data_IF_357284294903
#
_entry.id   IF_357284294903
#
_cell.length_a   1.000
_cell.length_b   1.000
_cell.length_c   1.000
_cell.angle_alpha   90.00
_cell.angle_beta   90.00
_cell.angle_gamma   90.00
#
_symmetry.space_group_name_H-M   'P 1'
#
loop_
_entity.id
_entity.type
_entity.pdbx_description
1 polymer ?
#
# COMPACT_ATOMS: atom_id res chain seq x y z
N UNK A 1 -14.15 34.15 9.11
CA UNK A 1 -14.74 33.03 9.52
C UNK A 1 -13.64 31.78 10.06
N UNK A 2 -13.44 31.83 11.20
CA UNK A 2 -12.37 31.14 11.93
C UNK A 2 -13.15 29.80 11.45
N UNK A 3 -11.80 28.83 11.47
CA UNK A 3 -11.86 27.26 10.75
C UNK A 3 -11.59 26.40 12.18
N UNK A 4 -12.06 25.50 12.20
CA UNK A 4 -11.99 24.42 13.64
C UNK A 4 -10.81 24.70 14.27
N UNK A 5 -10.31 24.53 15.87
CA UNK A 5 -9.10 24.23 15.98
C UNK A 5 -8.14 23.00 15.85
N UNK A 6 -7.39 23.32 16.25
CA UNK A 6 -6.07 22.12 15.26
C UNK A 6 -6.35 20.65 16.24
N UNK A 7 -6.72 20.60 17.38
CA UNK A 7 -7.54 19.40 17.94
C UNK A 7 -8.45 18.76 17.54
N UNK A 8 -9.40 18.84 16.76
CA UNK A 8 -10.81 18.48 16.17
C UNK A 8 -10.15 18.03 15.13
N UNK A 9 -8.98 18.07 14.55
CA UNK A 9 -8.74 17.14 13.20
C UNK A 9 -7.36 16.53 13.39
N UNK A 10 -6.73 16.60 14.61
CA UNK A 10 -6.04 15.61 14.82
C UNK A 10 -6.58 14.16 15.35
N UNK A 11 -8.22 14.24 16.16
CA UNK A 11 -8.60 12.93 16.29
C UNK A 11 -9.72 12.39 15.01
N UNK A 12 -9.65 13.60 14.07
CA UNK A 12 -10.28 12.95 12.71
C UNK A 12 -9.26 12.02 11.94
N UNK A 13 -7.73 12.48 12.22
CA UNK A 13 -6.83 11.64 11.73
C UNK A 13 -6.65 10.27 12.08
N UNK A 14 -6.66 10.23 13.30
CA UNK A 14 -6.66 8.95 14.25
C UNK A 14 -7.23 7.91 13.71
N UNK A 15 -8.57 8.26 13.48
CA UNK A 15 -9.57 7.30 13.11
C UNK A 15 -9.28 6.69 11.62
N UNK A 16 -8.87 7.75 10.68
CA UNK A 16 -9.03 7.54 9.26
C UNK A 16 -7.91 6.33 8.92
N UNK A 17 -6.79 6.13 9.95
CA UNK A 17 -5.67 5.26 9.28
C UNK A 17 -5.96 3.76 10.30
N UNK A 18 -6.55 3.77 11.76
CA UNK A 18 -6.62 2.65 12.61
C UNK A 18 -7.94 1.94 11.88
N UNK A 19 -8.72 2.62 10.60
CA UNK A 19 -10.16 1.72 9.62
C UNK A 19 -8.95 1.21 8.41
N UNK A 20 -8.23 2.09 8.12
CA UNK A 20 -7.74 0.92 7.03
C UNK A 20 -6.37 0.41 7.25
N UNK A 21 -5.69 0.42 8.82
CA UNK A 21 -4.52 -0.08 8.84
C UNK A 21 -5.02 -1.55 10.17
N UNK A 22 -6.02 -1.63 10.85
CA UNK A 22 -5.98 -1.73 12.41
C UNK A 22 -7.84 -2.05 12.26
N UNK A 23 -7.79 -3.69 11.99
CA UNK A 23 -8.87 -4.71 13.31
C UNK A 23 -7.98 -5.56 13.63
N UNK A 24 -7.09 -4.94 14.95
CA UNK A 24 -6.75 -6.36 15.95
C UNK A 24 -7.64 -5.34 17.22
N UNK A 25 -8.22 -6.94 18.03
CA UNK A 25 -9.10 -6.29 18.84
C UNK A 25 -8.16 -6.08 20.21
N UNK A 26 -8.90 -5.50 21.08
CA UNK A 26 -7.87 -4.89 22.52
C UNK A 26 -7.75 -6.39 23.25
N UNK A 27 -6.46 -6.61 23.85
CA UNK A 27 -5.86 -7.41 24.58
C UNK A 27 -6.39 -6.99 25.89
N UNK A 28 -7.53 -7.07 26.67
CA UNK A 28 -8.05 -7.00 27.86
C UNK A 28 -6.78 -8.06 28.72
N UNK A 29 -6.43 -7.16 29.36
CA UNK A 29 -5.28 -7.99 30.44
C UNK A 29 -6.65 -8.44 31.30
N UNK A 30 -6.60 -9.70 31.02
CA UNK A 30 -7.77 -10.30 32.61
C UNK A 30 -5.98 -10.86 33.35
N UNK A 31 -6.40 -9.49 35.07
CA UNK A 31 -5.53 -9.94 35.83
C UNK A 31 -6.10 -11.66 36.28
N UNK A 32 -4.61 -12.58 36.67
CA UNK A 32 -4.78 -13.59 37.50
C UNK A 32 -5.13 -13.49 38.80
N UNK A 33 -6.37 -14.52 39.00
CA UNK A 33 -6.92 -14.70 40.35
C UNK A 33 -5.82 -15.62 41.52
N UNK A 34 -5.26 -14.91 41.85
CA UNK A 34 -4.70 -14.96 43.43
C UNK A 34 -5.04 -16.31 44.06
N UNK A 35 -5.28 -17.43 43.68
CA UNK A 35 -5.95 -18.68 44.37
C UNK A 35 -5.28 -18.65 46.30
N UNK A 36 -6.03 -18.62 47.18
CA UNK A 36 -5.98 -19.23 48.53
C UNK A 36 -5.98 -20.20 48.79
N UNK A 37 -5.14 -20.86 49.21
CA UNK A 37 -5.00 -22.35 49.60
C UNK A 37 -5.64 -22.14 51.04
N UNK A 38 -6.88 -22.60 51.50
CA UNK A 38 -7.37 -22.49 52.50
C UNK A 38 -7.01 -23.98 53.28
N UNK A 39 -6.34 -24.42 54.60
CA UNK A 39 -6.25 -25.65 55.03
C UNK A 39 -6.98 -25.93 55.96
N UNK A 40 -8.00 -26.89 55.62
CA UNK A 40 -8.69 -27.39 56.89
C UNK A 40 -8.59 -28.83 56.70
N UNK A 41 -8.20 -29.17 57.93
CA UNK A 41 -8.01 -30.40 58.10
C UNK A 41 -9.74 -31.28 58.25
N UNK A 42 -9.94 -32.32 57.35
CA UNK A 42 -11.17 -33.55 57.55
C UNK A 42 -10.74 -34.42 58.07
N UNK A 43 -10.89 -35.01 59.34
CA UNK A 43 -10.51 -36.95 59.71
C UNK A 43 -12.04 -37.12 59.22
N UNK A 44 -11.92 -38.58 58.40
CA UNK A 44 -13.22 -39.37 58.12
C UNK A 44 -12.71 -39.95 57.80
N UNK A 45 -12.67 -41.25 57.83
CA UNK A 45 -12.41 -43.22 57.20
C UNK A 45 -13.22 -43.25 56.27
N UNK A 46 -13.02 -43.30 55.22
CA UNK A 46 -13.52 -44.42 54.04
C UNK A 46 -12.92 -45.01 52.99
N UNK A 47 -12.48 -45.71 52.55
CA UNK A 47 -11.78 -46.17 51.75
C UNK A 47 -12.28 -46.14 50.51
N UNK A 48 -11.46 -46.07 49.29
CA UNK A 48 -12.16 -45.85 47.97
C UNK A 48 -11.72 -46.42 47.02
N UNK A 49 -12.75 -46.76 46.77
CA UNK A 49 -13.56 -47.58 45.47
C UNK A 49 -12.94 -46.77 44.26
N UNK A 50 -12.17 -47.80 43.88
CA UNK A 50 -11.47 -47.09 42.29
C UNK A 50 -11.91 -46.68 40.98
N UNK A 51 -12.13 -46.11 40.76
CA UNK A 51 -12.97 -45.56 39.85
C UNK A 51 -11.48 -45.21 38.45
N UNK A 52 -11.71 -45.97 37.49
CA UNK A 52 -10.28 -46.02 36.66
C UNK A 52 -10.28 -44.48 35.95
N UNK A 53 -8.86 -43.21 36.47
CA UNK A 53 -8.20 -42.60 36.08
C UNK A 53 -7.64 -42.53 34.60
N UNK A 54 -8.58 -43.12 33.77
CA UNK A 54 -8.00 -43.30 32.49
C UNK A 54 -8.96 -42.37 31.80
N UNK A 55 -9.92 -42.14 32.05
CA UNK A 55 -11.13 -41.22 31.44
C UNK A 55 -11.17 -39.73 31.47
N UNK A 56 -10.68 -39.49 32.58
CA UNK A 56 -10.76 -38.04 32.24
C UNK A 56 -9.33 -37.00 32.48
N UNK A 57 -8.31 -37.89 31.98
CA UNK A 57 -7.65 -37.47 31.56
C UNK A 57 -7.53 -36.81 30.11
N UNK A 58 -8.39 -38.18 29.38
CA UNK A 58 -8.65 -38.04 27.89
C UNK A 58 -9.48 -36.44 27.88
N UNK A 59 -11.07 -36.35 29.03
CA UNK A 59 -11.43 -35.24 28.44
C UNK A 59 -11.17 -33.99 29.03
N UNK A 60 -9.58 -33.43 29.91
CA UNK A 60 -9.29 -32.65 29.92
C UNK A 60 -8.29 -31.99 28.86
N UNK A 61 -6.95 -33.35 27.93
CA UNK A 61 -6.54 -32.73 27.06
C UNK A 61 -7.33 -32.22 25.89
N UNK A 62 -8.62 -32.34 25.34
CA UNK A 62 -9.20 -31.58 24.42
C UNK A 62 -10.13 -30.15 24.71
N UNK A 63 -9.91 -29.49 25.81
CA UNK A 63 -9.78 -28.38 26.27
C UNK A 63 -8.70 -27.72 26.51
N UNK A 64 -7.29 -27.74 25.42
CA UNK A 64 -6.18 -27.22 26.19
C UNK A 64 -5.64 -26.87 24.62
N UNK A 65 -6.60 -27.15 23.52
CA UNK A 65 -6.15 -26.61 22.06
C UNK A 65 -6.35 -25.53 22.18
N UNK A 66 -5.15 -24.55 21.98
CA UNK A 66 -5.41 -23.00 21.62
C UNK A 66 -6.50 -23.08 20.55
N UNK A 67 -7.63 -22.24 20.37
CA UNK A 67 -7.90 -22.05 19.11
C UNK A 67 -6.93 -21.05 18.69
N UNK A 68 -6.62 -21.34 17.78
CA UNK A 68 -5.09 -20.80 17.12
C UNK A 68 -6.69 -19.48 16.26
N UNK A 69 -6.50 -18.33 17.04
CA UNK A 69 -7.19 -17.10 16.05
C UNK A 69 -6.72 -16.97 14.82
N UNK A 70 -7.41 -17.01 13.98
CA UNK A 70 -7.27 -17.14 12.40
C UNK A 70 -6.13 -16.21 12.13
N UNK A 71 -5.45 -16.47 11.70
CA UNK A 71 -4.20 -15.38 11.03
C UNK A 71 -4.89 -14.37 10.34
N UNK A 72 -4.45 -12.85 11.03
CA UNK A 72 -5.24 -11.74 10.07
C UNK A 72 -4.43 -11.65 8.74
N UNK A 73 -5.23 -11.71 7.78
CA UNK A 73 -4.44 -12.24 6.36
C UNK A 73 -3.64 -11.18 6.14
N UNK A 74 -2.22 -11.55 6.34
CA UNK A 74 -1.23 -10.42 6.41
C UNK A 74 -0.98 -10.01 4.56
N UNK A 75 -0.53 -9.16 4.14
CA UNK A 75 -0.15 -8.25 2.78
C UNK A 75 0.59 -9.39 2.20
N UNK A 76 0.35 -9.81 0.89
CA UNK A 76 1.17 -10.73 0.14
C UNK A 76 2.09 -10.43 -0.32
N UNK A 77 3.09 -9.90 0.37
CA UNK A 77 4.30 -9.37 -1.13
C UNK A 77 4.67 -9.78 -2.21
N UNK A 78 4.77 -11.18 -1.88
CA UNK A 78 5.17 -12.09 -3.24
C UNK A 78 4.07 -11.93 -4.35
N UNK A 79 2.53 -11.89 -4.03
CA UNK A 79 1.78 -11.59 -4.69
C UNK A 79 1.97 -10.49 -5.83
N UNK A 80 2.22 -9.27 -4.81
CA UNK A 80 2.63 -7.88 -5.83
C UNK A 80 3.76 -7.96 -6.12
N UNK A 81 4.72 -8.46 -6.19
CA UNK A 81 6.07 -8.91 -7.13
C UNK A 81 5.81 -9.84 -8.10
N UNK A 82 4.68 -10.48 -8.01
CA UNK A 82 3.90 -11.90 -9.32
C UNK A 82 3.40 -10.55 -10.30
N UNK A 83 2.79 -9.89 -9.73
CA UNK A 83 1.96 -8.95 -10.10
C UNK A 83 2.42 -7.79 -11.14
N UNK A 84 3.80 -7.50 -10.32
CA UNK A 84 4.66 -6.34 -11.01
C UNK A 84 4.94 -7.03 -12.02
N UNK A 85 6.17 -8.23 -12.05
CA UNK A 85 6.48 -9.06 -13.27
C UNK A 85 5.70 -9.39 -14.59
N UNK A 86 4.50 -9.79 -14.25
CA UNK A 86 3.27 -9.62 -15.36
C UNK A 86 3.24 -8.48 -15.84
N UNK A 87 3.26 -7.37 -14.93
CA UNK A 87 2.96 -6.00 -15.68
C UNK A 87 3.94 -5.45 -16.54
N UNK A 88 5.47 -5.71 -15.62
CA UNK A 88 6.65 -5.00 -16.43
C UNK A 88 6.62 -6.29 -17.50
N UNK A 89 6.59 -7.28 -18.17
CA UNK A 89 6.68 -7.77 -18.95
C UNK A 89 5.92 -7.25 -20.37
N UNK A 90 5.33 -6.33 -20.11
CA UNK A 90 4.98 -5.69 -21.43
C UNK A 90 5.92 -5.26 -21.88
N UNK A 91 6.91 -4.50 -21.46
CA UNK A 91 8.04 -3.49 -21.20
C UNK A 91 7.99 -2.28 -21.91
N UNK A 92 8.27 -1.37 -22.49
CA UNK A 92 8.53 0.29 -22.09
C UNK A 92 6.84 0.27 -22.59
N UNK A 93 6.51 1.25 -21.57
CA UNK A 93 4.90 1.59 -21.66
C UNK A 93 4.98 3.38 -22.00
N UNK A 94 5.53 3.86 -22.27
CA UNK A 94 5.57 5.49 -22.58
C UNK A 94 4.56 5.95 -23.75
N UNK A 95 3.71 7.39 -23.05
CA UNK A 95 2.22 7.47 -23.64
C UNK A 95 2.17 7.07 -24.79
N UNK A 96 0.73 7.19 -25.53
CA UNK A 96 1.20 6.38 -26.50
C UNK A 96 1.71 5.22 -27.62
N UNK A 97 2.58 4.63 -26.91
CA UNK A 97 3.20 3.54 -27.07
C UNK A 97 2.64 1.91 -27.58
N UNK A 98 2.98 1.30 -28.38
CA UNK A 98 2.41 0.04 -28.41
C UNK A 98 2.13 -0.27 -26.88
N UNK A 99 3.30 -0.85 -26.22
CA UNK A 99 3.16 -0.95 -24.53
C UNK A 99 2.50 -0.15 -23.67
N UNK A 100 2.59 1.26 -23.79
CA UNK A 100 1.07 1.95 -23.25
C UNK A 100 -0.46 1.16 -23.66
N UNK A 101 -0.37 0.96 -24.41
CA UNK A 101 -2.15 0.70 -24.94
C UNK A 101 -2.15 -0.91 -24.41
N UNK A 102 -1.27 -1.75 -24.41
CA UNK A 102 -1.32 -2.84 -23.57
C UNK A 102 -0.97 -3.03 -22.15
N UNK A 103 -0.84 -1.30 -21.72
CA UNK A 103 -0.80 -1.71 -20.16
C UNK A 103 -2.10 -1.23 -19.86
N UNK A 104 -2.99 -0.48 -20.42
CA UNK A 104 -4.35 -0.11 -20.48
C UNK A 104 -5.24 -1.66 -20.65
N UNK A 105 -4.81 -1.88 -21.40
CA UNK A 105 -5.42 -3.25 -22.09
C UNK A 105 -5.49 -4.08 -21.15
N UNK A 106 -4.02 -4.35 -20.47
CA UNK A 106 -3.72 -5.52 -18.77
C UNK A 106 -4.91 -4.88 -17.39
N UNK A 107 -4.52 -3.86 -17.31
CA UNK A 107 -5.47 -3.14 -16.17
C UNK A 107 -6.78 -3.40 -16.21
N UNK A 108 -7.07 -2.88 -17.84
CA UNK A 108 -8.70 -3.42 -17.66
C UNK A 108 -9.13 -4.49 -17.78
N UNK A 109 -8.48 -5.67 -18.19
CA UNK A 109 -9.10 -7.31 -18.24
C UNK A 109 -8.65 -7.73 -16.56
N UNK A 110 -7.42 -7.05 -16.08
CA UNK A 110 -7.82 -7.47 -14.70
C UNK A 110 -8.87 -6.73 -13.67
N UNK A 111 -9.37 -5.72 -13.88
CA UNK A 111 -10.50 -4.63 -12.96
C UNK A 111 -11.49 -5.08 -13.28
N UNK A 112 -12.15 -5.99 -15.05
CA UNK A 112 -13.24 -5.73 -15.14
C UNK A 112 -14.22 -6.31 -14.95
N UNK A 113 -14.20 -7.21 -14.05
CA UNK A 113 -15.18 -7.43 -12.71
C UNK A 113 -15.35 -6.85 -11.45
N UNK A 114 -14.51 -5.09 -11.44
CA UNK A 114 -14.28 -4.30 -10.26
C UNK A 114 -15.45 -3.33 -10.83
N UNK A 115 -15.97 -2.11 -9.87
CA UNK A 115 -16.49 -1.09 -9.83
C UNK A 115 -15.25 0.04 -10.89
N UNK A 116 -14.81 -0.58 -11.59
CA UNK A 116 -13.98 0.34 -12.91
C UNK A 116 -14.69 1.31 -13.62
N UNK A 117 -13.90 2.56 -13.36
CA UNK A 117 -13.72 3.79 -13.87
C UNK A 117 -12.33 4.01 -15.08
N UNK A 118 -12.68 4.27 -16.30
CA UNK A 118 -11.60 5.09 -17.39
C UNK A 118 -12.33 6.34 -17.37
N UNK A 119 -11.31 7.20 -16.50
CA UNK A 119 -10.95 8.84 -17.07
C UNK A 119 -9.83 9.06 -18.41
N UNK A 120 -10.75 8.91 -19.34
CA UNK A 120 -9.82 9.69 -20.44
C UNK A 120 -10.34 11.35 -20.44
N UNK A 121 -8.81 11.59 -20.75
CA UNK A 121 -8.53 13.13 -21.31
C UNK A 121 -7.50 13.61 -22.58
N UNK A 122 -7.22 14.55 -22.75
CA UNK A 122 -5.86 14.64 -23.67
C UNK A 122 -5.45 16.00 -23.29
N UNK A 123 -3.96 15.65 -22.63
CA UNK A 123 -3.21 16.68 -22.08
C UNK A 123 -2.56 17.39 -23.00
N UNK A 124 -2.48 18.28 -22.58
CA UNK A 124 -1.42 19.21 -23.52
C UNK A 124 -0.11 19.50 -23.28
N UNK A 125 0.51 18.65 -23.51
CA UNK A 125 2.30 18.09 -23.98
C UNK A 125 2.95 19.21 -24.65
N UNK A 126 4.32 19.47 -24.39
CA UNK A 126 5.65 20.08 -25.25
C UNK A 126 5.54 19.66 -26.58
N UNK A 127 4.70 18.52 -27.06
CA UNK A 127 4.79 17.48 -28.26
C UNK A 127 3.82 17.82 -28.86
N UNK A 128 2.85 18.09 -28.46
CA UNK A 128 1.21 18.61 -28.76
C UNK A 128 0.36 17.76 -28.09
N UNK A 129 -0.80 17.98 -28.09
CA UNK A 129 -1.89 16.98 -27.82
C UNK A 129 -1.80 15.14 -27.49
N UNK A 130 -1.95 15.24 -26.01
CA UNK A 130 -1.40 13.64 -26.37
C UNK A 130 -2.66 12.74 -25.38
N UNK A 131 -3.59 11.65 -26.00
CA UNK A 131 -4.32 10.92 -25.63
C UNK A 131 -3.59 10.85 -23.90
N UNK A 132 -4.85 10.15 -22.42
CA UNK A 132 -4.29 9.70 -21.51
C UNK A 132 -5.34 9.08 -20.84
N UNK A 133 -5.55 8.86 -20.19
CA UNK A 133 -6.11 7.69 -19.04
C UNK A 133 -5.95 7.15 -17.97
N UNK A 134 -6.56 7.53 -16.84
CA UNK A 134 -6.19 7.24 -15.63
C UNK A 134 -7.45 6.01 -15.18
N UNK A 135 -7.04 4.89 -14.44
CA UNK A 135 -8.02 3.82 -14.30
C UNK A 135 -8.22 4.20 -12.58
N UNK A 136 -9.82 4.45 -11.69
CA UNK A 136 -9.90 4.46 -10.89
C UNK A 136 -10.53 3.18 -10.36
N UNK A 137 -10.45 1.88 -9.64
CA UNK A 137 -11.21 1.13 -9.05
C UNK A 137 -11.87 1.28 -7.85
N UNK A 138 -13.22 1.17 -7.94
CA UNK A 138 -13.57 1.15 -6.16
C UNK A 138 -14.26 0.48 -5.54
N UNK A 139 -14.05 0.27 -4.35
CA UNK A 139 -14.40 0.02 -3.36
C UNK A 139 -15.13 0.11 -1.98
N UNK A 140 -16.70 -0.10 -1.79
CA UNK A 140 -17.16 0.82 -1.36
C UNK A 140 -17.25 0.53 0.56
N UNK A 141 -17.27 1.36 1.24
CA UNK A 141 -17.08 1.94 2.56
C UNK A 141 -18.40 1.95 2.91
N UNK A 142 -18.16 1.82 4.28
CA UNK A 142 -19.57 2.30 5.00
C UNK A 142 -19.36 3.79 5.54
N UNK A 143 -18.50 4.55 6.13
CA UNK A 143 -18.21 5.73 6.68
C UNK A 143 -18.23 6.39 5.39
N UNK A 144 -18.37 7.92 5.46
CA UNK A 144 -18.40 8.60 4.41
C UNK A 144 -17.36 9.42 4.51
N UNK A 145 -16.86 9.28 3.02
CA UNK A 145 -15.66 9.60 2.60
C UNK A 145 -14.51 8.50 1.80
N UNK A 146 -13.57 9.18 1.21
CA UNK A 146 -12.49 8.41 0.29
C UNK A 146 -11.67 8.15 1.04
N UNK A 147 -10.52 7.08 0.85
CA UNK A 147 -9.12 7.26 0.61
C UNK A 147 -8.35 6.81 -0.50
N UNK A 148 -7.91 7.57 -1.55
CA UNK A 148 -7.62 7.16 -2.58
C UNK A 148 -5.63 6.77 -2.39
N UNK A 149 -5.51 5.37 -2.72
CA UNK A 149 -4.42 5.17 -3.38
C UNK A 149 -3.91 4.95 -4.51
N UNK A 150 -2.87 5.21 -4.88
CA UNK A 150 -2.15 6.37 -6.35
C UNK A 150 -0.99 5.38 -6.87
N UNK A 151 -0.65 5.80 -7.80
CA UNK A 151 0.42 5.22 -8.85
C UNK A 151 0.14 5.56 -10.22
N UNK A 152 1.55 5.74 -10.18
CA UNK A 152 1.25 5.69 -12.15
C UNK A 152 1.61 4.27 -12.66
N UNK A 153 1.52 4.26 -13.80
CA UNK A 153 1.67 3.13 -14.95
C UNK A 153 2.59 3.19 -15.64
N UNK A 154 2.12 4.33 -16.48
CA UNK A 154 3.27 4.12 -18.20
C UNK A 154 4.85 4.34 -17.07
N UNK A 155 5.92 4.81 -18.13
CA UNK A 155 7.52 4.83 -18.54
C UNK A 155 7.44 6.24 -18.88
N UNK A 156 8.66 6.43 -18.47
CA UNK A 156 9.27 7.50 -18.97
C UNK A 156 9.23 8.05 -20.47
N UNK A 157 8.79 9.32 -21.41
CA UNK A 157 9.04 9.18 -22.55
C UNK A 157 10.08 9.33 -23.00
N UNK A 158 11.12 10.32 -22.29
CA UNK A 158 12.63 10.66 -23.23
C UNK A 158 12.98 9.66 -23.27
N UNK A 159 13.08 8.31 -22.37
CA UNK A 159 13.29 7.20 -22.41
C UNK A 159 13.10 6.26 -23.63
N UNK A 160 12.13 6.82 -24.76
CA UNK A 160 11.53 5.75 -25.35
C UNK A 160 12.80 5.25 -26.55
N UNK A 161 14.28 5.55 -26.32
CA UNK A 161 14.59 4.98 -27.49
C UNK A 161 15.57 3.79 -26.58
N UNK A 162 15.55 3.57 -25.23
CA UNK A 162 16.36 2.75 -24.35
C UNK A 162 14.55 1.55 -24.35
N UNK A 163 15.46 0.83 -23.58
CA UNK A 163 15.00 -0.40 -23.08
C UNK A 163 14.07 -0.32 -21.58
N UNK A 164 13.94 0.97 -21.30
CA UNK A 164 13.78 1.15 -19.65
C UNK A 164 11.68 0.69 -19.96
N UNK A 165 12.08 -0.09 -19.03
CA UNK A 165 10.66 -0.96 -18.60
C UNK A 165 10.55 -0.67 -17.32
N UNK A 166 10.74 0.23 -16.31
CA UNK A 166 10.06 0.69 -15.52
C UNK A 166 9.88 -0.34 -14.28
N UNK A 167 10.73 -1.09 -13.71
CA UNK A 167 10.52 -2.40 -13.02
C UNK A 167 9.82 -1.80 -11.55
N UNK A 168 10.60 -1.27 -11.12
CA UNK A 168 10.43 0.06 -9.51
C UNK A 168 9.50 0.73 -10.17
N UNK A 169 9.82 1.60 -11.40
CA UNK A 169 9.21 2.72 -11.43
C UNK A 169 8.02 2.97 -12.43
N UNK A 170 6.81 2.84 -11.84
CA UNK A 170 5.57 2.51 -11.92
C UNK A 170 5.37 0.86 -12.23
N UNK A 171 6.10 -0.03 -11.83
CA UNK A 171 5.43 -1.01 -11.84
C UNK A 171 5.78 -1.92 -10.72
N UNK A 172 6.62 -1.65 -9.72
CA UNK A 172 6.66 -2.13 -8.68
C UNK A 172 5.43 -1.91 -7.34
N UNK A 173 4.72 -0.61 -7.97
CA UNK A 173 3.84 0.03 -6.71
C UNK A 173 2.24 -0.45 -8.08
N UNK A 174 2.50 -0.63 -9.23
CA UNK A 174 0.94 -1.17 -10.19
C UNK A 174 0.72 -3.00 -9.51
N UNK A 175 1.94 -3.24 -9.22
CA UNK A 175 1.86 -4.91 -8.66
C UNK A 175 1.51 -4.85 -7.21
N UNK A 176 1.85 -3.40 -6.55
CA UNK A 176 1.32 -3.73 -4.64
C UNK A 176 -0.12 -3.31 -4.83
N UNK A 177 -0.65 -2.16 -6.00
CA UNK A 177 -2.22 -1.72 -5.77
C UNK A 177 -2.84 -2.92 -6.46
N UNK A 178 -2.14 -3.65 -6.88
CA UNK A 178 -3.05 -5.36 -7.67
C UNK A 178 -3.47 -5.77 -6.79
N UNK A 179 -1.88 -6.29 -5.85
CA UNK A 179 -2.26 -7.31 -5.05
C UNK A 179 -3.38 -6.88 -3.22
N UNK A 180 -3.09 -5.73 -3.16
CA UNK A 180 -4.19 -5.10 -2.60
C UNK A 180 -5.67 -5.03 -3.08
N UNK A 181 -5.58 -4.59 -4.32
CA UNK A 181 -7.30 -5.14 -4.84
C UNK A 181 -7.82 -6.32 -4.32
N UNK A 182 -7.25 -7.45 -4.62
CA UNK A 182 -7.49 -8.44 -4.26
C UNK A 182 -7.99 -9.10 -2.82
N UNK A 183 -6.88 -8.78 -1.87
CA UNK A 183 -7.45 -8.11 -0.13
C UNK A 183 -8.91 -7.34 -0.22
N UNK A 184 -9.10 -6.06 -1.12
CA UNK A 184 -9.82 -5.11 -0.89
C UNK A 184 -11.62 -6.45 -1.53
N UNK A 185 -11.09 -7.07 -2.60
CA UNK A 185 -12.35 -7.74 -3.13
C UNK A 185 -12.64 -8.78 -1.90
N UNK A 186 -11.48 -9.71 -1.30
CA UNK A 186 -12.11 -10.74 -0.38
C UNK A 186 -12.73 -10.20 1.06
N UNK A 187 -12.73 -8.87 1.16
CA UNK A 187 -13.20 -8.08 2.34
C UNK A 187 -14.72 -7.60 1.82
N UNK A 188 -15.19 -7.55 0.95
CA UNK A 188 -16.17 -6.76 -0.47
C UNK A 188 -16.73 -7.75 -0.81
N UNK A 189 -16.09 -9.10 -0.94
CA UNK A 189 -17.52 -10.26 -1.47
C UNK A 189 -18.94 -9.93 -0.85
N UNK A 190 -19.80 -10.66 -1.93
CA UNK A 190 -21.19 -10.93 -1.41
C UNK A 190 -22.03 -9.38 -1.66
N UNK A 191 -21.36 -8.12 -1.95
CA UNK A 191 -22.22 -7.20 -1.64
C UNK A 191 -21.65 -6.18 -0.30
N UNK A 192 -21.03 -7.11 0.48
CA UNK A 192 -20.10 -6.02 1.97
C UNK A 192 -19.52 -5.01 1.46
N UNK A 193 -19.72 -3.76 2.36
CA UNK A 193 -18.68 -3.37 1.95
C UNK A 193 -17.76 -2.91 3.21
N UNK A 194 -16.09 -2.31 2.89
CA UNK A 194 -15.03 -2.04 4.41
C UNK A 194 -16.23 -1.34 5.26
N UNK A 195 -15.34 -1.80 6.33
CA UNK A 195 -15.62 -1.61 7.82
C UNK A 195 -15.01 0.45 8.03
N UNK A 196 -14.61 0.99 6.89
CA UNK A 196 -14.01 2.28 6.93
C UNK A 196 -14.76 2.74 5.74
N UNK A 197 -13.73 3.97 5.44
CA UNK A 197 -14.20 4.50 4.34
C UNK A 197 -14.00 3.97 3.30
N UNK A 198 -14.41 4.36 1.89
CA UNK A 198 -14.43 3.74 0.53
C UNK A 198 -12.99 3.87 -0.20
N UNK A 199 -12.55 3.10 -0.47
CA UNK A 199 -10.89 2.85 -0.87
C UNK A 199 -10.85 2.81 -1.93
N UNK A 200 -10.48 3.54 -3.26
CA UNK A 200 -9.94 3.62 -4.41
C UNK A 200 -8.43 4.01 -4.75
N UNK A 201 -8.33 2.78 -5.92
CA UNK A 201 -6.87 2.59 -6.07
C UNK A 201 -6.90 3.49 -7.81
N UNK A 202 -5.81 4.40 -7.90
CA UNK A 202 -5.70 5.13 -8.75
C UNK A 202 -4.92 4.48 -9.62
N UNK A 203 -4.53 4.45 -10.85
CA UNK A 203 -3.13 4.70 -12.08
C UNK A 203 -3.68 5.16 -12.61
N UNK A 204 -3.01 6.40 -12.63
CA UNK A 204 -2.52 7.03 -13.14
C UNK A 204 -1.81 7.44 -14.47
N UNK A 205 -2.04 8.22 -15.45
CA UNK A 205 -1.30 8.37 -16.53
C UNK A 205 -0.70 9.54 -16.60
N UNK A 206 0.53 9.58 -17.15
CA UNK A 206 1.24 10.61 -17.43
C UNK A 206 2.12 11.55 -16.20
N UNK A 207 2.42 10.68 -14.99
CA UNK A 207 3.15 11.12 -14.70
C UNK A 207 4.72 11.72 -14.79
N UNK A 208 5.40 11.01 -15.73
CA UNK A 208 6.41 11.25 -16.19
C UNK A 208 6.31 12.38 -17.35
N UNK A 209 7.69 13.20 -17.58
CA UNK A 209 7.81 14.28 -18.33
C UNK A 209 7.72 13.77 -19.54
N UNK A 210 7.30 14.26 -20.76
CA UNK A 210 6.98 13.93 -22.06
C UNK A 210 8.46 14.50 -22.95
N UNK A 211 8.86 15.88 -22.10
CA UNK A 211 10.49 16.26 -22.46
C UNK A 211 11.17 16.61 -21.67
N UNK A 212 10.53 17.48 -20.39
CA UNK A 212 11.41 17.57 -19.03
C UNK A 212 10.65 18.42 -18.31
N UNK A 213 10.74 17.95 -16.93
CA UNK A 213 10.43 17.36 -15.58
C UNK A 213 10.18 19.08 -15.65
N UNK A 214 9.22 19.38 -15.36
CA UNK A 214 8.72 21.21 -15.03
C UNK A 214 7.29 20.62 -14.43
N UNK A 215 6.56 22.16 -13.52
CA UNK A 215 5.55 22.31 -13.29
C UNK A 215 4.58 21.66 -14.32
N UNK A 216 4.52 22.50 -15.61
CA UNK A 216 3.40 22.07 -17.03
C UNK A 216 3.64 20.73 -17.88
N UNK A 217 5.04 19.73 -17.53
CA UNK A 217 5.63 18.75 -18.18
C UNK A 217 5.62 17.90 -17.47
N UNK A 218 4.72 17.00 -16.14
CA UNK A 218 4.78 16.13 -15.62
C UNK A 218 3.09 15.87 -15.04
N UNK A 219 3.38 15.08 -14.00
CA UNK A 219 1.66 14.62 -13.53
C UNK A 219 0.60 14.80 -13.82
N UNK A 220 0.14 14.74 -15.24
CA UNK A 220 -1.00 15.28 -16.11
C UNK A 220 -2.10 14.26 -15.62
N UNK A 221 -1.62 13.04 -15.45
CA UNK A 221 -3.32 12.16 -14.67
C UNK A 221 -3.89 13.36 -13.54
N UNK A 222 -3.18 13.16 -12.56
CA UNK A 222 -3.27 13.53 -11.13
C UNK A 222 -3.62 15.29 -11.14
N UNK A 223 -2.96 15.68 -12.08
CA UNK A 223 -3.78 17.48 -12.29
C UNK A 223 -4.62 17.44 -13.00
N UNK A 224 -5.04 16.69 -13.88
CA UNK A 224 -6.72 16.48 -14.90
C UNK A 224 -7.66 16.20 -13.57
N UNK A 225 -7.40 14.91 -12.73
CA UNK A 225 -8.23 14.43 -11.37
C UNK A 225 -8.28 15.18 -10.72
N UNK A 226 -7.45 16.13 -9.57
CA UNK A 226 -7.60 17.06 -9.24
C UNK A 226 -8.36 18.01 -9.66
N UNK A 227 -8.50 18.67 -10.88
CA UNK A 227 -9.43 19.80 -11.17
C UNK A 227 -10.50 19.24 -11.60
N UNK A 228 -11.28 18.38 -12.19
CA UNK A 228 -12.15 16.87 -12.48
C UNK A 228 -12.46 17.04 -10.80
N UNK A 229 -11.82 16.68 -10.28
CA UNK A 229 -12.65 16.29 -8.86
C UNK A 229 -12.87 17.62 -7.50
N UNK A 230 -12.08 18.47 -8.18
CA UNK A 230 -12.47 19.78 -7.29
C UNK A 230 -13.89 20.76 -8.11
N UNK A 231 -13.87 20.39 -9.46
CA UNK A 231 -15.52 21.13 -9.99
C UNK A 231 -16.49 20.83 -9.77
N UNK A 232 -16.42 19.34 -9.51
CA UNK A 232 -17.59 18.49 -9.14
C UNK A 232 -18.08 18.31 -7.78
N UNK A 233 -17.11 18.10 -6.92
CA UNK A 233 -16.77 18.49 -5.34
C UNK A 233 -16.48 16.68 -4.78
N UNK A 234 -16.24 16.16 -5.76
CA UNK A 234 -15.46 14.89 -5.53
C UNK A 234 -14.08 15.05 -3.89
N UNK A 235 -13.16 15.82 -4.29
CA UNK A 235 -11.97 16.45 -3.62
C UNK A 235 -12.61 16.33 -2.17
N UNK A 236 -13.48 17.45 -1.91
CA UNK A 236 -14.11 17.22 -0.26
C UNK A 236 -14.68 16.22 0.31
N UNK A 237 -15.02 15.31 -0.16
CA UNK A 237 -15.06 13.32 0.00
C UNK A 237 -13.19 12.95 0.49
N UNK A 238 -12.34 12.98 -0.05
CA UNK A 238 -11.17 12.85 -0.18
C UNK A 238 -10.62 12.96 1.29
N UNK A 239 -10.32 11.64 2.31
CA UNK A 239 -9.75 12.11 3.30
C UNK A 239 -8.31 11.65 3.58
N UNK A 240 -8.22 11.07 2.66
CA UNK A 240 -6.36 11.06 2.56
C UNK A 240 -5.89 10.62 0.54
N UNK A 241 -5.10 11.20 0.24
CA UNK A 241 -4.70 10.58 -0.97
C UNK A 241 -3.19 10.28 -0.74
N UNK A 242 -3.00 8.77 -0.77
CA UNK A 242 -1.66 7.93 -0.20
C UNK A 242 -1.38 7.63 -1.55
N UNK A 243 -0.12 8.29 -2.14
CA UNK A 243 0.70 8.04 -3.34
C UNK A 243 2.20 7.09 -3.06
N UNK A 244 1.93 5.85 -3.78
CA UNK A 244 3.10 4.78 -3.82
C UNK A 244 3.76 5.11 -4.99
N UNK A 245 4.81 4.92 -5.12
CA UNK A 245 6.03 5.09 -6.18
C UNK A 245 7.52 4.50 -6.14
N UNK A 246 8.19 4.00 -6.92
CA UNK A 246 9.55 3.35 -6.40
C UNK A 246 9.60 2.92 -5.72
N UNK A 247 8.98 2.02 -4.85
CA UNK A 247 9.02 1.63 -3.46
C UNK A 247 9.32 -0.25 -3.59
N UNK A 248 9.36 -0.77 -4.59
CA UNK A 248 10.30 -2.04 -5.30
C UNK A 248 11.97 -2.30 -4.42
N UNK A 249 12.67 -1.39 -4.64
CA UNK A 249 14.36 -1.53 -4.25
C UNK A 249 14.35 -3.06 -2.97
N UNK A 250 15.14 -3.55 -3.56
CA UNK A 250 15.70 -3.99 -2.32
C UNK A 250 16.18 -3.77 -1.48
N UNK A 251 17.01 -2.49 -2.23
CA UNK A 251 17.61 -1.71 -0.68
C UNK A 251 16.29 -0.44 -0.08
N UNK A 252 15.72 -1.06 -0.02
CA UNK A 252 14.20 -0.13 0.46
C UNK A 252 14.83 1.20 1.51
N UNK A 253 14.87 2.73 1.13
CA UNK A 253 14.86 3.23 2.03
C UNK A 253 14.13 4.73 1.77
N UNK A 254 12.67 4.43 2.23
CA UNK A 254 11.62 5.93 2.00
C UNK A 254 11.95 6.78 2.67
N UNK A 255 12.01 7.60 1.57
CA UNK A 255 12.36 9.16 2.07
C UNK A 255 11.25 10.04 2.70
N UNK A 256 11.40 10.77 3.96
CA UNK A 256 10.31 11.80 3.95
C UNK A 256 9.96 12.79 3.41
N UNK A 257 9.21 12.47 2.49
CA UNK A 257 9.06 13.66 1.59
C UNK A 257 8.29 15.18 2.14
N UNK A 258 8.74 16.08 1.83
CA UNK A 258 8.40 17.53 2.82
C UNK A 258 7.59 18.12 2.82
N UNK A 259 6.68 17.85 1.44
CA UNK A 259 5.22 19.00 1.46
C UNK A 259 4.36 17.82 1.76
N UNK A 260 4.38 16.60 1.92
CA UNK A 260 3.83 15.45 2.39
C UNK A 260 3.34 15.59 3.86
N UNK A 261 1.49 15.72 3.87
CA UNK A 261 1.05 16.10 5.46
C UNK A 261 1.29 15.39 6.74
N UNK A 262 2.28 16.12 7.18
CA UNK A 262 2.55 15.80 8.56
C UNK A 262 2.00 14.47 9.46
N UNK A 263 0.48 14.29 9.84
CA UNK A 263 -0.47 13.60 10.59
C UNK A 263 -0.15 12.22 9.59
N UNK A 264 -0.15 12.13 8.43
CA UNK A 264 -0.04 11.08 7.55
C UNK A 264 1.10 10.26 7.84
N UNK A 265 2.64 11.14 7.68
CA UNK A 265 3.52 10.79 7.73
C UNK A 265 3.61 10.20 9.35
N UNK A 266 3.33 10.32 10.14
CA UNK A 266 2.85 10.34 11.73
C UNK A 266 2.14 8.84 11.87
N UNK A 267 1.42 8.69 10.98
CA UNK A 267 0.40 7.59 10.65
C UNK A 267 1.61 6.45 10.24
N UNK A 268 2.16 6.36 9.31
CA UNK A 268 3.22 5.42 8.49
C UNK A 268 4.64 5.03 9.18
N UNK A 269 4.81 5.93 10.36
CA UNK A 269 6.15 5.82 11.15
C UNK A 269 5.15 4.73 12.44
N UNK A 270 4.22 5.12 12.69
CA UNK A 270 3.46 4.40 13.81
C UNK A 270 3.19 2.76 13.06
N UNK A 271 2.98 2.84 11.75
CA UNK A 271 2.45 1.47 11.22
C UNK A 271 3.87 0.68 10.99
N UNK A 272 5.12 1.67 10.44
CA UNK A 272 6.70 0.98 10.65
C UNK A 272 6.96 0.18 11.86
N UNK A 273 7.09 1.42 12.82
CA UNK A 273 7.25 0.57 14.48
C UNK A 273 6.60 -0.14 14.60
N UNK A 274 5.18 -0.53 14.22
CA UNK A 274 4.28 -1.66 14.80
C UNK A 274 4.87 -2.88 14.25
N UNK A 275 4.82 -2.78 12.76
CA UNK A 275 5.68 -4.02 12.09
C UNK A 275 6.98 -4.43 12.01
N UNK A 276 7.99 -3.49 13.33
CA UNK A 276 9.45 -3.82 13.27
C UNK A 276 10.17 -3.11 11.87
N UNK A 277 9.63 -2.70 10.81
CA UNK A 277 10.16 -2.09 9.47
C UNK A 277 10.83 -0.36 9.61
N UNK A 278 10.61 0.08 10.82
CA UNK A 278 11.12 1.42 11.00
C UNK A 278 12.35 1.49 10.44
N UNK A 279 13.63 0.65 10.30
CA UNK A 279 14.43 1.08 9.44
C UNK A 279 14.75 1.14 8.11
N UNK A 280 13.46 0.99 7.40
CA UNK A 280 12.94 1.20 6.13
C UNK A 280 12.29 2.65 5.72
N UNK A 281 12.01 3.58 6.59
CA UNK A 281 11.18 4.22 6.55
C UNK A 281 11.77 5.85 7.24
N UNK A 282 11.80 7.58 6.27
CA UNK A 282 12.25 8.75 7.06
C UNK A 282 12.98 9.07 7.75
N UNK A 283 14.44 7.92 7.38
CA UNK A 283 15.60 8.54 8.12
C UNK A 283 16.51 9.89 7.21
N UNK A 284 15.90 9.74 5.70
CA UNK A 284 16.17 10.91 4.99
C UNK A 284 15.13 12.07 5.02
N UNK A 285 15.05 13.32 4.54
CA UNK A 285 14.41 14.15 4.04
C UNK A 285 14.57 14.32 2.55
N UNK A 286 13.41 14.53 1.56
CA UNK A 286 13.74 15.16 0.25
C UNK A 286 12.88 16.10 0.01
N UNK A 287 12.96 16.70 -0.83
CA UNK A 287 11.53 16.96 -1.93
C UNK A 287 11.56 16.69 -3.09
N UNK A 288 10.26 16.43 -3.57
CA UNK A 288 10.37 16.22 -5.14
C UNK A 288 8.87 16.48 -5.40
N UNK A 289 8.80 16.75 -7.04
CA UNK A 289 7.65 17.30 -7.49
C UNK A 289 6.86 15.82 -8.02
N UNK A 290 5.80 15.76 -7.46
CA UNK A 290 5.44 14.14 -7.75
C UNK A 290 3.53 14.68 -7.60
N UNK A 291 2.62 13.26 -7.62
CA UNK A 291 1.33 13.25 -8.34
C UNK A 291 0.91 13.21 -6.94
N UNK A 292 1.12 13.81 -5.76
CA UNK A 292 0.40 14.06 -4.70
C UNK A 292 0.34 15.66 -4.44
N UNK A 293 1.25 16.15 -5.14
CA UNK A 293 1.09 17.80 -4.92
C UNK A 293 -0.17 18.13 -5.41
N UNK A 294 -0.51 18.01 -6.87
CA UNK A 294 -2.02 18.38 -7.24
C UNK A 294 -3.26 18.51 -6.09
N UNK A 295 -3.41 17.39 -5.36
CA UNK A 295 -4.27 17.54 -4.46
C UNK A 295 -3.66 18.38 -2.99
N UNK A 296 -2.28 18.18 -2.36
CA UNK A 296 -1.65 18.81 -1.23
C UNK A 296 -2.22 20.34 -1.52
N UNK A 297 -1.59 20.78 -3.02
CA UNK A 297 -2.29 22.75 -3.47
C UNK A 297 -3.90 22.43 -3.49
N UNK A 298 -4.46 21.76 -3.22
CA UNK A 298 -6.21 21.90 -3.39
C UNK A 298 -6.35 21.32 -1.75
N UNK A 299 -5.40 21.74 -1.11
CA UNK A 299 -5.99 21.02 0.68
C UNK A 299 -6.38 19.68 0.96
N UNK A 300 -6.11 18.53 0.12
CA UNK A 300 -6.43 17.59 0.35
C UNK A 300 -5.49 17.06 1.37
N UNK A 301 -5.29 16.42 2.48
CA UNK A 301 -4.62 15.61 2.92
C UNK A 301 -3.44 14.47 1.64
N UNK A 302 -2.33 14.49 1.78
CA UNK A 302 -1.42 13.81 0.96
C UNK A 302 -0.51 13.01 1.45
N UNK A 303 -0.09 12.00 0.76
CA UNK A 303 1.49 11.99 1.57
C UNK A 303 1.94 10.63 0.33
N UNK A 304 3.23 11.13 -0.14
CA UNK A 304 4.17 10.72 -0.90
C UNK A 304 4.93 9.45 0.04
N UNK A 305 4.93 8.06 -0.41
CA UNK A 305 5.65 7.30 -0.04
C UNK A 305 6.42 6.64 -1.29
N UNK A 306 7.94 6.89 -0.95
CA UNK A 306 8.78 7.24 -2.62
C UNK A 306 9.74 6.64 -1.69
N UNK A 307 10.98 5.60 -2.73
CA UNK A 307 12.13 5.75 -2.62
C UNK A 307 12.88 6.11 -3.83
N UNK A 308 13.51 7.45 -3.73
CA UNK A 308 14.03 8.10 -5.01
C UNK A 308 15.59 7.50 -5.12
N UNK A 309 16.37 7.00 -4.15
CA UNK A 309 17.57 6.72 -4.32
C UNK A 309 17.64 5.45 -4.98
N UNK A 310 17.24 5.04 -6.31
CA UNK A 310 17.07 3.50 -6.61
C UNK A 310 18.63 3.31 -6.86
N UNK A 311 19.32 1.98 -6.47
CA UNK A 311 20.30 1.66 -6.36
C UNK A 311 21.60 2.74 -6.13
N UNK A 312 22.83 2.17 -6.24
CA UNK A 312 24.17 2.68 -5.73
C UNK A 312 24.26 3.63 -6.57
N UNK A 313 24.15 5.41 -5.63
CA UNK A 313 24.09 6.70 -6.18
C UNK A 313 23.21 7.08 -7.41
N UNK A 314 21.80 5.91 -6.48
CA UNK A 314 20.79 6.03 -7.72
C UNK A 314 21.34 5.85 -9.12
N UNK A 315 21.73 4.89 -9.72
CA UNK A 315 22.41 4.37 -10.95
C UNK A 315 21.44 3.85 -11.58
N UNK A 316 19.72 3.28 -10.93
CA UNK A 316 19.19 2.60 -11.66
C UNK A 316 17.92 3.32 -12.06
N UNK A 317 17.19 4.39 -11.41
CA UNK A 317 16.84 5.46 -11.87
C UNK A 317 16.31 5.82 -12.92
N UNK A 318 15.65 6.28 -13.75
CA UNK A 318 15.98 6.33 -15.61
C UNK A 318 16.73 6.05 -16.31
N UNK A 319 17.06 4.73 -16.26
CA UNK A 319 17.84 3.71 -17.18
C UNK A 319 17.28 2.92 -17.60
N UNK A 320 18.22 2.30 -18.29
CA UNK A 320 17.80 0.16 -18.95
C UNK A 320 17.84 -0.45 -17.97
N UNK A 321 18.35 -0.26 -16.73
CA UNK A 321 19.14 -1.24 -15.38
C UNK A 321 17.59 -1.27 -14.68
N UNK A 322 16.74 -0.57 -14.48
CA UNK A 322 15.46 -0.25 -13.42
C UNK A 322 14.52 -1.50 -14.46
N UNK A 323 15.08 -2.92 -13.71
CA UNK A 323 14.55 -3.94 -14.14
C UNK A 323 14.41 -5.47 -12.72
N UNK A 324 13.41 -6.25 -13.29
CA UNK A 324 13.08 -6.56 -12.24
C UNK A 324 13.78 -7.86 -10.99
N UNK A 325 15.13 -7.63 -11.68
CA UNK A 325 15.79 -8.25 -10.82
C UNK A 325 17.09 -7.03 -10.01
N UNK A 326 16.35 -5.64 -9.77
CA UNK A 326 16.49 -5.11 -8.50
C UNK A 326 15.25 -4.55 -7.50
N UNK A 327 14.31 -5.55 -8.20
CA UNK A 327 13.42 -5.36 -7.10
C UNK A 327 12.70 -6.32 -5.97
N UNK A 328 12.24 -6.55 -5.23
CA UNK A 328 11.74 -7.79 -4.08
C UNK A 328 10.40 -7.46 -3.77
N UNK A 329 9.85 -8.23 -2.76
CA UNK A 329 8.87 -7.92 -2.50
C UNK A 329 9.53 -7.83 -0.56
N UNK A 330 10.57 -8.34 -0.44
CA UNK A 330 11.15 -7.94 1.28
C UNK A 330 12.23 -7.31 0.84
N UNK A 331 12.45 -6.29 1.78
CA UNK A 331 13.95 -5.37 1.32
C UNK A 331 15.11 -6.07 1.80
N UNK A 332 14.92 -7.01 2.26
CA UNK A 332 16.11 -7.96 3.21
C UNK A 332 16.78 -9.23 2.17
N UNK A 333 16.22 -9.39 1.37
CA UNK A 333 16.82 -10.32 0.09
C UNK A 333 18.05 -10.28 -0.20
N UNK A 334 18.71 -9.32 -0.02
CA UNK A 334 20.61 -9.40 -0.37
C UNK A 334 21.09 -10.06 0.67
N UNK A 335 20.81 -10.54 1.89
CA UNK A 335 21.25 -11.11 2.93
C UNK A 335 21.55 -12.45 2.46
N UNK A 336 20.19 -12.70 1.37
CA UNK A 336 20.35 -14.41 1.43
C UNK A 336 21.13 -14.58 -0.10
N UNK A 337 21.30 -13.25 -0.53
CA UNK A 337 22.60 -13.82 -1.94
C UNK A 337 23.74 -13.45 -1.81
N UNK A 338 24.23 -12.45 -0.79
CA UNK A 338 25.66 -12.48 -0.33
C UNK A 338 25.89 -13.90 0.63
N UNK A 339 25.17 -14.28 1.52
CA UNK A 339 25.81 -15.43 2.38
C UNK A 339 25.71 -16.91 1.26
N UNK A 340 25.40 -17.10 0.08
CA UNK A 340 25.45 -17.64 -0.78
C UNK A 340 27.02 -18.40 -0.68
N UNK A 341 27.27 -19.24 0.30
CA UNK A 341 28.41 -20.34 0.42
C UNK A 341 28.62 -20.82 -1.09
N UNK A 342 29.07 -20.29 -2.07
CA UNK A 342 29.53 -21.00 -2.98
C UNK A 342 31.38 -21.96 -2.48
N UNK A 343 31.02 -22.94 -1.44
CA UNK A 343 31.60 -24.34 -1.43
C UNK A 343 31.33 -25.07 -2.01
N UNK A 344 31.94 -24.58 -3.67
CA UNK A 344 32.20 -26.40 -4.05
C UNK A 344 33.64 -26.86 -4.06
N UNK A 345 33.23 -27.91 -3.22
CA UNK A 345 34.56 -28.75 -3.14
C UNK A 345 34.14 -29.86 -4.50
#
# INVERSE_FOLDING_TARGET
MVGPPLAQKKERGDELIRSFIWKSVPIKTLGAPSIRLFSGEWVGNHEPQSVPALRLAALVLLLITPLAAPAQPHFNGAKALDYAREFVSIGPRWPTSPGHLKAEDFLRDHFKHDQLEEDTFTASTPIGPVPMRNFIVRFPGKKDGVIVLATHYETNYPLRTINFVGANDGGSTTGLLMAIADRLRAETTGGKKLNGYSVWLLFDDGEEAIQSWTDSDSTYGTKHLAAKWGRDGTLAKIKAFILADMIGDKDLEIQRETQSTGWLIDLVRQAAKKYGDEKYFFKQEMNVQDDHLPFVQRGVPSIDIIDLNYGPNNSYHHTDKDTMDKISAQPDDRRRCDSGDDKAD
#
